data_IF_065671026497
#
_entry.id   IF_065671026497
#
_cell.length_a   1.000
_cell.length_b   1.000
_cell.length_c   1.000
_cell.angle_alpha   90.00
_cell.angle_beta   90.00
_cell.angle_gamma   90.00
#
_symmetry.space_group_name_H-M   'P 1'
#
loop_
_entity.id
_entity.type
_entity.pdbx_description
1 polymer ?
#
# COMPACT_ATOMS: atom_id res chain seq x y z
N UNK A 1 35.20 42.43 -13.86
CA UNK A 1 36.12 41.24 -12.91
C UNK A 1 36.17 41.41 -11.84
N UNK A 2 35.27 41.17 -11.18
CA UNK A 2 35.29 40.31 -9.37
C UNK A 2 34.92 39.52 -9.10
N UNK A 3 35.96 38.26 -8.73
CA UNK A 3 35.52 36.97 -8.41
C UNK A 3 34.45 36.03 -7.89
N UNK A 4 33.60 35.42 -8.21
CA UNK A 4 32.62 34.22 -7.57
C UNK A 4 33.59 33.28 -7.43
N UNK A 5 33.69 33.02 -5.38
CA UNK A 5 34.06 32.13 -5.03
C UNK A 5 32.55 31.66 -4.50
N UNK A 6 32.03 30.77 -5.16
CA UNK A 6 31.17 29.71 -4.20
C UNK A 6 31.85 28.32 -3.80
N UNK A 7 32.06 28.60 -2.74
CA UNK A 7 32.75 27.32 -1.92
C UNK A 7 31.97 26.46 -2.20
N UNK A 8 31.97 25.20 -2.80
CA UNK A 8 31.37 24.23 -3.05
C UNK A 8 31.56 23.38 -1.30
N UNK A 9 30.31 23.44 -0.30
CA UNK A 9 29.99 22.68 0.72
C UNK A 9 29.95 20.65 0.63
N UNK A 10 30.67 20.37 0.61
CA UNK A 10 30.84 18.68 0.31
C UNK A 10 29.67 18.08 1.16
N UNK A 11 29.22 17.66 0.42
CA UNK A 11 27.77 17.36 0.84
C UNK A 11 28.17 15.97 1.41
N UNK A 12 28.27 15.77 2.68
CA UNK A 12 28.27 14.08 3.38
C UNK A 12 26.96 13.57 2.93
N UNK A 13 27.09 12.63 1.28
CA UNK A 13 26.13 12.20 0.96
C UNK A 13 25.54 10.64 1.38
N UNK A 14 24.70 10.26 1.47
CA UNK A 14 24.12 8.53 2.23
C UNK A 14 25.64 7.24 1.73
N UNK A 15 26.33 7.85 0.51
CA UNK A 15 27.81 6.86 0.36
C UNK A 15 28.68 7.16 0.27
N UNK A 16 29.58 6.34 1.16
CA UNK A 16 31.01 6.25 1.10
C UNK A 16 31.88 5.46 -0.26
N UNK A 17 31.22 6.70 -1.54
CA UNK A 17 32.03 6.71 -2.61
C UNK A 17 31.81 5.27 -3.77
N UNK A 18 31.36 4.48 -3.07
CA UNK A 18 31.51 3.22 -4.00
C UNK A 18 30.64 3.25 -5.08
N UNK A 19 31.16 2.67 -6.02
CA UNK A 19 30.81 2.43 -7.78
C UNK A 19 29.66 1.16 -7.84
N UNK A 20 28.29 1.59 -7.71
CA UNK A 20 27.51 0.76 -8.30
C UNK A 20 27.67 0.06 -9.44
N UNK A 21 27.67 -1.40 -9.47
CA UNK A 21 27.65 -1.88 -10.92
C UNK A 21 26.37 -2.69 -11.00
N UNK A 22 25.69 -1.45 -11.67
CA UNK A 22 24.12 -1.92 -12.42
C UNK A 22 23.79 -3.22 -13.25
N UNK A 23 25.04 -3.39 -13.86
CA UNK A 23 24.72 -4.07 -15.18
C UNK A 23 24.53 -5.52 -14.36
N UNK A 24 25.68 -5.74 -13.50
CA UNK A 24 25.48 -7.24 -12.45
C UNK A 24 23.91 -6.97 -11.81
N UNK A 25 23.38 -6.13 -11.49
CA UNK A 25 22.01 -6.08 -10.64
C UNK A 25 21.24 -6.09 -11.77
N UNK A 26 20.15 -7.13 -10.69
CA UNK A 26 18.69 -7.73 -11.49
C UNK A 26 17.58 -6.54 -11.12
N UNK A 27 16.63 -6.53 -12.15
CA UNK A 27 15.31 -5.73 -11.75
C UNK A 27 14.20 -6.43 -12.80
N UNK A 28 13.07 -6.73 -12.21
CA UNK A 28 11.92 -7.42 -12.87
C UNK A 28 11.95 -8.05 -14.53
N UNK A 29 12.90 -7.34 -15.27
CA UNK A 29 12.88 -7.61 -16.59
C UNK A 29 14.27 -8.01 -17.26
N UNK A 30 14.99 -8.24 -16.10
CA UNK A 30 16.65 -8.69 -16.58
C UNK A 30 17.89 -7.60 -15.87
N UNK A 31 19.00 -7.16 -16.51
CA UNK A 31 20.04 -6.46 -16.18
C UNK A 31 19.21 -4.98 -16.10
N UNK A 32 19.70 -4.59 -14.55
CA UNK A 32 19.35 -3.05 -14.18
C UNK A 32 20.30 -1.66 -15.14
N UNK A 33 20.98 -2.23 -15.73
CA UNK A 33 21.77 -1.07 -16.99
C UNK A 33 20.91 0.20 -16.98
N UNK A 34 19.79 -0.01 -16.89
CA UNK A 34 18.78 0.91 -17.11
C UNK A 34 18.59 2.20 -16.24
N UNK A 35 18.52 1.52 -15.29
CA UNK A 35 18.09 2.17 -14.09
C UNK A 35 18.72 3.60 -13.88
N UNK A 36 20.28 3.96 -13.91
CA UNK A 36 20.75 4.98 -13.59
C UNK A 36 20.13 6.16 -14.76
N UNK A 37 20.02 6.07 -15.76
CA UNK A 37 19.43 6.70 -16.57
C UNK A 37 17.88 7.16 -16.31
N UNK A 38 16.87 6.30 -16.01
CA UNK A 38 15.95 6.56 -15.36
C UNK A 38 15.99 7.41 -14.14
N UNK A 39 17.11 7.29 -13.35
CA UNK A 39 17.01 7.88 -11.59
C UNK A 39 17.63 9.50 -12.49
N UNK A 40 18.81 9.52 -13.05
CA UNK A 40 19.12 10.79 -13.92
C UNK A 40 17.78 11.73 -14.30
N UNK A 41 16.53 11.07 -14.89
CA UNK A 41 15.66 11.78 -15.68
C UNK A 41 14.33 12.15 -14.79
N UNK A 42 15.02 11.78 -13.94
CA UNK A 42 13.50 12.37 -12.81
C UNK A 42 14.04 14.08 -12.19
N UNK A 43 14.96 14.06 -12.59
CA UNK A 43 15.47 15.71 -12.25
C UNK A 43 15.03 16.80 -13.33
N UNK A 44 14.30 16.15 -14.73
CA UNK A 44 14.46 16.76 -15.90
C UNK A 44 13.21 18.04 -15.21
N UNK A 45 13.44 18.83 -16.40
CA UNK A 45 12.47 19.79 -16.36
C UNK A 45 11.08 19.64 -17.28
N UNK A 46 11.20 18.43 -18.20
CA UNK A 46 10.38 18.28 -18.64
C UNK A 46 9.61 16.61 -17.98
N UNK A 47 8.22 17.36 -17.90
CA UNK A 47 7.26 16.52 -17.05
C UNK A 47 6.98 15.28 -17.26
N UNK A 48 6.91 15.03 -18.86
CA UNK A 48 6.69 13.69 -19.35
C UNK A 48 7.91 12.88 -19.19
N UNK A 49 8.96 13.31 -19.59
CA UNK A 49 10.41 12.50 -19.17
C UNK A 49 10.63 12.06 -18.05
N UNK A 50 10.03 13.00 -17.20
CA UNK A 50 9.85 12.57 -15.51
C UNK A 50 9.05 11.51 -15.27
N UNK A 51 7.73 11.77 -16.08
CA UNK A 51 6.87 10.35 -16.25
C UNK A 51 6.96 9.01 -16.04
N UNK A 52 7.70 9.22 -17.18
CA UNK A 52 8.19 8.16 -18.05
C UNK A 52 9.23 7.50 -17.19
N UNK A 53 10.04 7.77 -16.58
CA UNK A 53 11.05 7.49 -15.98
C UNK A 53 10.52 7.01 -14.75
N UNK A 54 9.71 7.47 -13.99
CA UNK A 54 8.94 7.38 -12.69
C UNK A 54 8.50 5.64 -13.03
N UNK A 55 7.46 5.72 -14.45
CA UNK A 55 6.92 4.59 -14.37
C UNK A 55 7.80 3.44 -15.14
N UNK A 56 8.63 3.61 -15.51
CA UNK A 56 9.50 2.49 -15.89
C UNK A 56 10.59 2.27 -14.33
N UNK A 57 10.90 2.90 -13.55
CA UNK A 57 11.29 3.04 -12.14
C UNK A 57 10.30 1.82 -11.56
N UNK A 58 9.02 2.44 -11.24
CA UNK A 58 8.03 1.42 -10.35
C UNK A 58 7.66 -0.09 -10.83
N UNK A 59 7.56 0.10 -12.41
CA UNK A 59 7.39 -1.28 -13.45
C UNK A 59 8.17 -2.07 -13.17
N UNK A 60 9.94 -1.80 -13.04
CA UNK A 60 10.93 -2.84 -12.99
C UNK A 60 11.60 -2.88 -11.55
N UNK A 61 11.51 -2.13 -10.99
CA UNK A 61 12.65 -2.27 -9.43
C UNK A 61 11.45 -2.72 -8.58
N UNK A 62 10.37 -2.65 -8.22
CA UNK A 62 9.29 -3.50 -7.91
C UNK A 62 8.15 -4.10 -8.80
N UNK A 63 7.85 -5.47 -8.58
CA UNK A 63 6.72 -6.02 -9.77
C UNK A 63 5.96 -7.18 -9.00
N UNK A 64 4.73 -6.97 -8.83
CA UNK A 64 4.06 -7.65 -7.99
C UNK A 64 4.13 -8.05 -6.87
N UNK A 65 4.55 -7.23 -5.78
CA UNK A 65 5.48 -6.99 -4.70
C UNK A 65 6.44 -7.37 -4.28
N UNK A 66 7.12 -8.29 -6.06
CA UNK A 66 8.47 -8.70 -5.80
C UNK A 66 9.61 -7.61 -5.83
N UNK A 67 10.77 -8.14 -5.42
CA UNK A 67 12.15 -6.49 -4.83
C UNK A 67 13.26 -7.26 -5.54
N UNK A 68 14.02 -6.77 -5.96
CA UNK A 68 15.04 -7.10 -6.75
C UNK A 68 16.28 -6.64 -6.20
N UNK A 69 17.26 -7.31 -6.13
CA UNK A 69 19.35 -6.34 -6.14
C UNK A 69 19.15 -4.60 -6.61
N UNK A 70 18.39 -4.56 -7.73
CA UNK A 70 18.23 -2.88 -7.64
C UNK A 70 17.28 -1.69 -7.37
N UNK A 71 16.74 -2.82 -6.26
CA UNK A 71 15.49 -1.94 -5.32
C UNK A 71 16.08 -1.36 -4.33
N UNK A 72 17.11 -1.97 -3.78
CA UNK A 72 18.21 -1.78 -2.56
C UNK A 72 18.91 -0.47 -3.23
N UNK A 73 19.30 -1.24 -4.34
CA UNK A 73 20.41 -0.04 -4.84
C UNK A 73 19.54 0.66 -5.33
N UNK A 74 18.44 1.37 -5.53
CA UNK A 74 18.08 2.54 -5.94
C UNK A 74 17.89 3.92 -5.25
N UNK A 75 17.86 2.82 -3.72
CA UNK A 75 17.00 3.82 -2.69
C UNK A 75 18.20 5.18 -1.76
N UNK A 76 19.31 5.15 -2.54
CA UNK A 76 20.08 5.81 -1.83
C UNK A 76 19.96 7.66 -2.85
N UNK A 77 20.04 7.09 -4.29
CA UNK A 77 20.06 8.58 -4.76
C UNK A 77 18.73 8.92 -5.03
N UNK A 78 17.31 7.97 -4.68
CA UNK A 78 15.72 8.22 -4.61
C UNK A 78 15.85 9.06 -2.99
N UNK A 79 16.74 8.87 -2.02
CA UNK A 79 16.74 9.56 -0.70
C UNK A 79 17.48 11.26 -0.66
N UNK A 80 18.53 11.55 -2.17
CA UNK A 80 19.17 12.20 -2.57
C UNK A 80 17.91 13.44 -3.20
N UNK A 81 17.33 12.62 -4.14
CA UNK A 81 16.03 13.38 -4.83
C UNK A 81 15.02 13.70 -4.15
N UNK A 82 14.42 12.95 -2.85
CA UNK A 82 13.84 13.45 -2.25
C UNK A 82 14.20 14.33 -1.05
N UNK A 83 15.49 14.53 -1.10
CA UNK A 83 16.17 15.54 0.03
C UNK A 83 16.48 16.80 -0.63
N UNK A 84 16.10 17.39 -1.90
CA UNK A 84 16.47 18.41 -2.82
C UNK A 84 15.77 19.16 -3.18
N UNK A 85 15.05 20.35 -2.50
CA UNK A 85 13.68 20.55 -2.48
C UNK A 85 13.76 21.66 -3.97
N UNK A 86 14.58 21.56 -5.06
CA UNK A 86 14.58 21.86 -6.19
C UNK A 86 13.69 20.87 -7.42
N UNK A 87 13.76 19.63 -6.60
CA UNK A 87 13.40 18.31 -7.41
C UNK A 87 11.66 18.40 -7.48
N UNK A 88 11.26 18.37 -8.38
CA UNK A 88 9.28 18.56 -8.46
C UNK A 88 9.16 17.00 -8.45
N UNK A 89 7.85 16.57 -8.05
CA UNK A 89 7.08 15.55 -8.01
C UNK A 89 7.66 14.65 -6.57
N UNK A 90 7.92 15.19 -5.58
CA UNK A 90 9.06 14.38 -3.92
C UNK A 90 8.03 13.53 -3.64
N UNK A 91 6.83 13.60 -3.72
CA UNK A 91 5.65 12.94 -3.22
C UNK A 91 5.38 11.57 -3.68
N UNK A 92 5.60 11.74 -5.25
CA UNK A 92 5.46 10.50 -6.23
C UNK A 92 7.01 9.30 -5.61
N UNK A 93 8.20 10.20 -5.57
CA UNK A 93 9.66 9.67 -5.00
C UNK A 93 9.27 9.06 -4.11
N UNK A 94 8.86 9.57 -2.83
CA UNK A 94 7.84 9.23 -1.56
C UNK A 94 6.95 7.94 -1.88
N UNK A 95 6.45 7.79 -2.65
CA UNK A 95 5.27 6.94 -2.72
C UNK A 95 6.38 5.49 -3.19
N UNK A 96 7.32 5.62 -4.40
CA UNK A 96 7.82 4.37 -5.30
C UNK A 96 9.23 4.17 -3.62
N UNK A 97 9.96 5.16 -2.55
CA UNK A 97 10.10 4.44 -1.94
C UNK A 97 9.48 3.39 -1.25
N UNK A 98 7.88 3.74 -0.16
CA UNK A 98 7.48 2.99 0.34
C UNK A 98 7.08 1.92 -0.72
N UNK A 99 6.74 1.71 -1.42
CA UNK A 99 6.81 0.59 -2.49
C UNK A 99 8.12 -0.86 -2.41
N UNK A 100 9.48 0.50 -2.42
CA UNK A 100 10.57 -0.22 -2.33
C UNK A 100 10.86 -1.21 -1.10
N UNK A 101 10.09 -0.65 0.27
CA UNK A 101 10.34 -0.54 1.00
C UNK A 101 9.30 -2.17 1.88
N UNK A 102 7.95 -2.00 1.39
CA UNK A 102 6.91 -2.92 1.52
C UNK A 102 6.36 -3.37 0.42
N UNK A 103 6.75 -3.47 -0.51
CA UNK A 103 5.87 -4.21 -1.78
C UNK A 103 4.45 -3.01 -1.69
N UNK A 104 3.59 -4.05 -1.73
CA UNK A 104 1.90 -3.69 -1.82
C UNK A 104 1.66 -3.98 -0.20
N UNK A 105 0.82 -2.67 0.49
CA UNK A 105 0.92 -2.72 1.43
C UNK A 105 -0.53 -4.00 1.80
N UNK A 106 -1.83 -4.18 1.00
CA UNK A 106 -2.53 -5.58 1.63
C UNK A 106 -1.71 -6.82 2.09
N UNK A 107 -0.29 -7.11 1.55
CA UNK A 107 0.50 -7.94 2.46
C UNK A 107 0.63 -7.81 4.09
N UNK A 108 0.75 -6.82 4.35
CA UNK A 108 1.06 -6.35 5.56
C UNK A 108 0.04 -5.98 6.89
N UNK A 109 -0.65 -5.65 6.07
CA UNK A 109 -2.38 -5.15 6.69
C UNK A 109 -3.09 -5.87 7.37
N UNK A 110 -3.84 -6.19 8.19
CA UNK A 110 -3.60 -4.69 9.32
C UNK A 110 -2.72 -4.69 10.14
N UNK A 111 -1.38 -5.63 9.98
CA UNK A 111 -0.24 -5.59 10.90
C UNK A 111 0.98 -4.57 10.08
N UNK A 112 1.89 -5.05 10.34
CA UNK A 112 3.11 -4.36 9.50
C UNK A 112 4.11 -4.75 8.81
N UNK A 113 5.05 -4.65 8.70
CA UNK A 113 6.15 -5.34 8.10
C UNK A 113 6.89 -6.14 9.26
N UNK A 114 7.14 -7.34 9.21
CA UNK A 114 7.78 -8.66 9.67
C UNK A 114 9.08 -8.80 9.39
N UNK A 115 9.75 -7.66 9.50
CA UNK A 115 11.52 -8.42 9.71
C UNK A 115 11.95 -9.32 9.84
N UNK A 116 11.72 -10.56 10.71
CA UNK A 116 12.01 -11.54 11.47
C UNK A 116 11.56 -12.13 10.44
N UNK A 117 10.09 -12.50 9.75
CA UNK A 117 9.58 -13.42 8.96
C UNK A 117 10.30 -13.28 7.43
N UNK A 118 10.68 -12.07 6.91
CA UNK A 118 11.61 -11.78 5.48
C UNK A 118 12.85 -12.46 5.96
N UNK A 119 13.62 -12.12 7.24
CA UNK A 119 14.81 -13.17 7.09
C UNK A 119 14.75 -14.55 7.44
N UNK A 120 13.95 -15.09 8.01
CA UNK A 120 13.20 -16.53 7.96
C UNK A 120 13.28 -17.11 6.93
N UNK A 121 12.55 -16.69 6.07
CA UNK A 121 11.92 -17.15 4.34
C UNK A 121 13.00 -16.76 3.34
N UNK A 122 14.16 -16.24 3.75
CA UNK A 122 15.17 -16.11 3.27
C UNK A 122 15.45 -14.96 2.11
N UNK A 123 14.29 -14.00 2.20
CA UNK A 123 14.07 -12.81 1.39
C UNK A 123 15.01 -11.67 1.16
N UNK A 124 16.19 -12.02 0.64
CA UNK A 124 17.22 -11.38 0.93
C UNK A 124 17.14 -9.53 0.58
N UNK A 125 16.60 -9.50 -0.80
CA UNK A 125 16.36 -8.51 -1.75
C UNK A 125 15.36 -7.86 -0.80
N UNK A 126 14.54 -8.14 -0.62
CA UNK A 126 12.78 -7.46 0.38
C UNK A 126 13.79 -6.75 1.67
N UNK A 127 14.59 -7.65 2.11
CA UNK A 127 15.22 -7.35 3.20
C UNK A 127 16.26 -6.28 3.24
N UNK A 128 17.61 -5.98 2.17
CA UNK A 128 18.26 -5.33 1.87
C UNK A 128 16.97 -4.04 1.48
N UNK A 129 16.28 -3.70 0.85
CA UNK A 129 15.12 -3.02 0.01
C UNK A 129 14.81 -2.23 1.45
N UNK A 130 13.90 -2.99 2.50
CA UNK A 130 13.36 -2.52 3.54
C UNK A 130 14.48 -1.87 4.63
N UNK A 131 16.03 -2.14 4.40
CA UNK A 131 16.50 -2.01 5.40
C UNK A 131 17.32 -0.84 4.85
N UNK A 132 17.63 -0.30 3.62
CA UNK A 132 17.99 0.68 2.76
C UNK A 132 16.91 2.17 2.76
N UNK A 133 16.16 1.67 2.46
CA UNK A 133 15.20 2.31 2.89
C UNK A 133 15.25 3.04 4.55
N UNK A 134 15.06 2.14 5.87
CA UNK A 134 15.04 2.66 6.78
C UNK A 134 16.22 3.01 7.55
N UNK A 135 17.31 2.90 6.47
CA UNK A 135 18.54 4.04 6.87
C UNK A 135 18.17 5.06 6.84
N UNK A 136 17.28 5.54 5.58
CA UNK A 136 16.53 6.80 4.91
C UNK A 136 15.78 7.58 6.23
N UNK A 137 15.37 6.20 7.69
CA UNK A 137 14.46 6.97 8.62
C UNK A 137 14.93 8.39 8.72
N UNK A 138 16.32 9.24 9.52
CA UNK A 138 16.39 10.49 9.57
C UNK A 138 15.78 11.91 8.66
N UNK A 139 16.30 11.34 7.23
CA UNK A 139 15.56 12.26 6.20
C UNK A 139 14.17 12.61 6.18
N UNK A 140 13.21 11.23 6.19
CA UNK A 140 12.40 11.28 5.82
C UNK A 140 11.28 11.64 7.48
N UNK A 141 11.58 11.15 8.38
CA UNK A 141 11.75 12.35 9.90
C UNK A 141 11.68 13.71 9.66
N UNK A 142 12.68 14.60 8.98
CA UNK A 142 12.58 15.76 8.75
C UNK A 142 11.46 16.19 7.69
N UNK A 143 11.30 15.42 6.66
CA UNK A 143 10.95 16.01 5.55
C UNK A 143 9.03 15.80 6.25
N UNK A 144 8.55 14.41 7.02
CA UNK A 144 7.14 14.52 7.67
C UNK A 144 7.15 15.55 8.89
N UNK A 145 8.37 16.10 8.90
CA UNK A 145 7.98 17.83 9.70
C UNK A 145 8.23 18.90 9.44
N UNK A 146 8.00 18.48 7.72
CA UNK A 146 7.88 20.20 6.81
C UNK A 146 6.27 20.74 7.20
N UNK A 147 6.53 21.98 6.28
CA UNK A 147 5.58 23.40 6.53
C UNK A 147 4.84 22.41 6.25
N UNK A 148 4.02 23.99 5.26
CA UNK A 148 2.63 23.76 4.81
C UNK A 148 2.64 24.02 3.15
N UNK A 149 4.19 24.48 3.04
CA UNK A 149 4.37 24.56 1.29
C UNK A 149 4.88 22.83 1.15
N UNK A 150 5.65 22.48 1.41
CA UNK A 150 5.94 20.94 1.41
C UNK A 150 4.39 19.74 1.61
N UNK A 151 3.37 20.40 2.14
CA UNK A 151 2.00 19.63 2.54
C UNK A 151 2.29 17.86 2.03
N UNK A 152 2.03 17.85 0.67
CA UNK A 152 2.07 16.52 -0.07
C UNK A 152 3.18 15.87 0.16
N UNK A 153 4.58 16.20 0.11
CA UNK A 153 5.97 15.40 0.60
C UNK A 153 5.67 15.10 2.14
N UNK A 154 5.02 16.05 2.92
CA UNK A 154 4.96 16.06 4.43
C UNK A 154 4.41 14.63 4.30
N UNK A 155 2.80 14.53 3.84
CA UNK A 155 2.38 13.75 4.03
C UNK A 155 2.04 12.24 3.63
N UNK A 156 2.75 12.33 2.57
CA UNK A 156 3.50 11.21 1.76
C UNK A 156 4.71 10.88 3.07
N UNK A 157 5.71 11.65 3.52
CA UNK A 157 6.56 10.94 4.37
C UNK A 157 6.14 10.48 5.81
N UNK A 158 5.11 10.86 6.40
CA UNK A 158 3.96 10.43 7.15
C UNK A 158 3.79 9.28 6.98
N UNK A 159 3.00 8.92 5.62
CA UNK A 159 2.91 7.84 5.59
C UNK A 159 3.75 6.39 5.45
N UNK A 160 5.03 6.79 5.00
CA UNK A 160 5.61 5.93 5.03
C UNK A 160 6.95 6.07 6.54
N UNK A 161 6.76 7.01 6.94
CA UNK A 161 6.93 6.52 8.28
C UNK A 161 6.56 5.47 9.50
N UNK A 162 4.87 5.34 9.00
CA UNK A 162 4.17 3.72 9.75
C UNK A 162 4.72 2.82 9.58
N UNK A 163 5.30 2.91 8.71
CA UNK A 163 5.60 1.09 7.94
C UNK A 163 7.37 0.76 8.72
N UNK A 164 7.77 1.64 9.55
CA UNK A 164 8.91 1.05 10.72
C UNK A 164 8.18 1.07 11.96
N UNK A 165 7.85 0.25 12.61
CA UNK A 165 7.46 -0.41 13.77
C UNK A 165 8.73 0.12 14.94
N UNK A 166 8.65 0.11 15.94
CA UNK A 166 9.17 0.74 17.15
C UNK A 166 9.83 1.59 17.14
N UNK A 167 9.71 2.89 16.06
CA UNK A 167 10.23 4.06 15.90
C UNK A 167 10.03 5.17 16.79
N UNK A 168 10.24 5.60 18.53
CA UNK A 168 9.77 6.37 18.87
C UNK A 168 9.82 7.85 18.09
N UNK A 169 10.63 8.06 17.61
CA UNK A 169 10.75 10.08 17.17
C UNK A 169 9.54 9.72 15.49
N UNK A 170 9.36 8.68 15.09
CA UNK A 170 8.74 8.72 14.08
C UNK A 170 6.99 8.90 14.71
N UNK A 171 6.99 8.57 15.81
CA UNK A 171 5.58 8.31 16.44
C UNK A 171 5.21 9.85 16.58
N UNK A 172 6.40 10.65 17.54
CA UNK A 172 5.85 11.76 18.12
C UNK A 172 5.85 12.50 16.71
N UNK A 173 6.43 12.53 15.35
CA UNK A 173 6.04 13.11 14.39
C UNK A 173 4.35 12.99 14.05
N UNK A 174 4.13 11.74 13.83
CA UNK A 174 2.72 11.26 13.54
C UNK A 174 1.79 11.64 14.52
N UNK A 175 2.04 11.59 15.92
CA UNK A 175 1.21 12.47 17.10
C UNK A 175 0.65 14.08 16.62
N UNK A 176 2.29 14.68 16.47
CA UNK A 176 2.14 15.67 16.14
C UNK A 176 1.05 16.23 14.72
N UNK A 177 0.81 15.50 14.09
CA UNK A 177 0.38 15.14 12.51
C UNK A 177 -1.08 14.92 12.83
N UNK A 178 -1.72 13.90 13.65
CA UNK A 178 -2.82 13.61 13.99
C UNK A 178 -3.73 14.60 14.76
N UNK A 179 -3.13 15.18 15.46
CA UNK A 179 -3.33 16.41 16.34
C UNK A 179 -3.83 17.60 15.47
N UNK A 180 -3.34 17.95 14.09
CA UNK A 180 -3.69 18.96 13.66
C UNK A 180 -3.07 19.76 14.07
N UNK A 181 -1.73 19.94 15.15
CA UNK A 181 -1.04 20.99 15.77
C UNK A 181 -0.06 21.49 14.63
N UNK A 182 0.44 21.19 14.09
CA UNK A 182 1.83 21.29 13.17
C UNK A 182 0.70 22.33 11.98
N UNK A 183 -0.16 22.84 11.89
CA UNK A 183 -1.08 23.85 11.03
C UNK A 183 -2.16 24.51 11.17
N UNK A 184 -2.34 24.25 12.87
CA UNK A 184 -3.65 25.54 12.99
C UNK A 184 -2.75 26.22 13.24
N UNK A 185 -1.39 26.81 13.17
CA UNK A 185 -0.48 28.05 13.47
C UNK A 185 -0.12 28.64 12.38
N UNK A 186 -0.49 28.06 11.48
CA UNK A 186 -0.12 28.44 10.08
C UNK A 186 -1.47 29.20 9.36
N UNK A 187 -2.98 28.63 9.61
CA UNK A 187 -3.75 28.55 8.92
C UNK A 187 -4.64 29.74 9.21
N UNK A 188 -4.14 30.97 10.19
CA UNK A 188 -4.01 32.13 10.68
C UNK A 188 -3.69 33.31 9.95
N UNK A 189 -2.83 33.14 9.08
CA UNK A 189 -2.04 33.91 8.47
C UNK A 189 -3.29 34.22 6.53
N UNK A 190 -3.73 35.44 6.57
CA UNK A 190 -4.36 35.48 5.22
C UNK A 190 -3.56 35.14 3.91
N UNK A 191 -4.03 34.47 3.21
CA UNK A 191 -3.78 34.13 2.14
C UNK A 191 -4.60 34.62 0.43
N UNK A 192 -3.36 35.21 0.23
CA UNK A 192 -4.16 36.03 -1.05
C UNK A 192 -4.49 34.97 -2.10
N UNK A 193 -5.46 35.38 -3.08
CA UNK A 193 -6.02 34.35 -4.00
C UNK A 193 -5.03 34.63 -5.10
N UNK A 194 -4.37 33.32 -5.18
CA UNK A 194 -3.84 32.85 -6.18
C UNK A 194 -4.79 32.22 -7.37
N UNK A 195 -5.66 32.51 -8.50
CA UNK A 195 -6.28 31.55 -8.71
C UNK A 195 -5.67 30.61 -10.09
N UNK A 196 -5.53 29.59 -9.61
CA UNK A 196 -4.88 28.60 -10.69
C UNK A 196 -6.17 28.39 -11.31
N UNK A 197 -6.53 27.93 -12.57
CA UNK A 197 -7.64 27.12 -13.43
C UNK A 197 -7.29 25.79 -13.62
N UNK A 198 -8.82 25.14 -13.10
CA UNK A 198 -8.69 23.77 -13.50
C UNK A 198 -8.35 23.60 -14.65
N UNK A 199 -7.60 22.52 -14.85
CA UNK A 199 -7.54 21.88 -16.17
C UNK A 199 -8.32 20.45 -16.58
N UNK A 200 -9.04 20.16 -17.24
CA UNK A 200 -10.10 19.32 -17.72
C UNK A 200 -10.06 18.34 -17.04
N UNK A 201 -10.65 17.46 -16.18
CA UNK A 201 -11.23 16.00 -15.58
C UNK A 201 -10.86 15.25 -16.72
N UNK A 202 -8.96 14.72 -16.62
CA UNK A 202 -9.48 13.60 -16.69
C UNK A 202 -10.01 12.14 -17.01
N UNK A 203 -10.63 11.72 -18.19
CA UNK A 203 -11.51 10.12 -17.58
C UNK A 203 -10.12 9.42 -17.02
N UNK A 204 -10.58 8.39 -15.65
CA UNK A 204 -10.29 7.51 -14.65
C UNK A 204 -9.86 6.25 -16.08
N UNK A 205 -8.59 6.01 -15.85
CA UNK A 205 -8.32 4.89 -16.94
C UNK A 205 -8.08 3.61 -16.16
N UNK A 206 -8.06 2.53 -16.97
CA UNK A 206 -7.52 1.41 -16.03
C UNK A 206 -6.11 0.65 -15.35
N UNK A 207 -6.19 0.42 -14.94
CA UNK A 207 -5.03 -0.33 -13.43
C UNK A 207 -4.62 -1.48 -14.49
N UNK A 208 -3.88 -1.73 -15.59
CA UNK A 208 -3.24 -2.80 -16.17
C UNK A 208 -2.70 -4.18 -15.32
N UNK A 209 -3.48 -5.28 -15.41
CA UNK A 209 -3.50 -6.51 -15.02
C UNK A 209 -2.16 -6.52 -14.20
N UNK A 210 -2.22 -6.75 -12.41
CA UNK A 210 -1.33 -7.33 -11.22
C UNK A 210 -1.43 -8.87 -11.53
N UNK A 211 -0.66 -9.68 -11.84
CA UNK A 211 -0.54 -11.45 -11.64
C UNK A 211 -0.22 -11.51 -10.05
N UNK A 212 -0.73 -12.40 -9.45
CA UNK A 212 -0.28 -12.29 -7.82
C UNK A 212 0.91 -12.86 -7.64
N UNK A 213 1.59 -12.41 -6.18
CA UNK A 213 2.52 -12.69 -5.70
C UNK A 213 2.26 -14.07 -5.16
N UNK A 214 2.96 -15.40 -5.60
CA UNK A 214 2.81 -16.71 -4.93
C UNK A 214 3.19 -16.41 -3.16
N UNK A 215 2.26 -17.50 -2.69
CA UNK A 215 2.95 -17.45 -1.66
C UNK A 215 3.85 -18.35 -1.31
N UNK A 216 5.03 -18.06 -0.06
CA UNK A 216 6.23 -18.66 -0.06
C UNK A 216 6.09 -20.29 -0.19
N UNK A 217 6.31 -21.09 -1.44
CA UNK A 217 5.89 -22.19 -1.44
C UNK A 217 7.67 -22.48 -2.68
N UNK A 218 7.96 -23.73 -2.12
CA UNK A 218 9.96 -24.22 -2.28
C UNK A 218 9.48 -23.82 -3.52
N UNK A 219 11.33 -23.33 -4.06
CA UNK A 219 11.57 -23.15 -5.02
C UNK A 219 12.33 -24.40 -5.44
N UNK A 220 11.44 -24.89 -6.38
CA UNK A 220 12.29 -26.05 -7.04
C UNK A 220 13.05 -24.86 -8.50
N UNK A 221 14.01 -25.37 -8.45
CA UNK A 221 15.23 -24.71 -9.51
C UNK A 221 14.76 -25.21 -10.89
N UNK A 222 14.03 -24.47 -11.81
CA UNK A 222 13.99 -25.13 -13.11
C UNK A 222 14.80 -24.06 -13.98
N UNK A 223 15.51 -24.60 -14.78
CA UNK A 223 16.45 -24.10 -15.89
C UNK A 223 15.86 -23.04 -16.52
N UNK A 224 16.79 -22.54 -17.54
CA UNK A 224 16.23 -21.09 -17.72
C UNK A 224 16.26 -21.84 -19.12
N UNK A 225 15.27 -21.29 -20.18
CA UNK A 225 14.69 -21.48 -21.61
C UNK A 225 15.52 -19.95 -22.41
N UNK A 226 16.02 -19.92 -23.30
CA UNK A 226 16.32 -18.38 -24.08
C UNK A 226 15.14 -18.18 -24.81
N UNK A 227 15.54 -16.53 -24.96
CA UNK A 227 15.40 -15.15 -25.29
C UNK A 227 14.11 -15.09 -26.65
N UNK A 228 13.50 -15.03 -26.97
CA UNK A 228 12.62 -14.35 -28.35
C UNK A 228 12.23 -13.05 -28.02
N UNK A 229 12.52 -12.63 -29.22
CA UNK A 229 12.34 -10.53 -29.44
C UNK A 229 11.32 -10.26 -28.46
N UNK A 230 11.61 -9.02 -27.99
CA UNK A 230 10.91 -7.97 -27.09
C UNK A 230 9.75 -7.44 -27.63
N UNK A 231 8.35 -7.50 -27.50
CA UNK A 231 7.37 -7.14 -28.07
C UNK A 231 7.64 -5.41 -27.40
N UNK A 232 7.57 -4.77 -28.59
CA UNK A 232 7.06 -3.08 -27.83
C UNK A 232 5.83 -2.78 -26.65
N UNK A 233 5.93 -2.61 -25.57
CA UNK A 233 5.17 -1.97 -24.41
C UNK A 233 3.70 -1.32 -24.57
N UNK A 234 2.97 -2.65 -24.40
CA UNK A 234 1.41 -1.70 -24.06
C UNK A 234 1.18 -0.67 -23.49
N UNK A 235 0.49 0.18 -23.90
CA UNK A 235 0.36 1.65 -23.25
C UNK A 235 0.02 1.65 -21.46
N UNK A 236 1.52 2.20 -21.03
CA UNK A 236 1.49 2.14 -19.74
C UNK A 236 0.34 3.13 -19.25
N UNK A 237 -0.80 2.52 -18.46
CA UNK A 237 -1.73 3.01 -17.87
C UNK A 237 -1.18 4.73 -17.56
N UNK A 238 -1.95 5.69 -17.57
CA UNK A 238 -1.69 6.71 -16.91
C UNK A 238 -1.84 6.80 -15.81
N UNK A 239 -0.37 7.58 -15.29
CA UNK A 239 -0.41 7.47 -13.57
C UNK A 239 -0.82 9.09 -13.31
N UNK A 240 -2.95 8.33 -13.66
CA UNK A 240 -3.23 9.68 -13.34
C UNK A 240 -3.63 9.57 -11.92
N UNK A 241 -2.80 10.88 -11.72
CA UNK A 241 -2.44 11.45 -10.35
C UNK A 241 -1.82 10.53 -9.23
N UNK A 242 -0.59 10.80 -8.80
CA UNK A 242 0.09 10.54 -7.42
C UNK A 242 -1.34 9.99 -6.58
N UNK A 243 -1.35 9.16 -5.22
CA UNK A 243 -2.11 9.13 -4.20
C UNK A 243 -1.77 10.82 -3.12
N UNK A 244 -2.78 11.54 -3.85
CA UNK A 244 -2.30 12.86 -2.83
C UNK A 244 -3.11 12.20 -1.41
N UNK A 245 -2.22 12.49 -0.65
CA UNK A 245 -2.76 12.47 0.73
C UNK A 245 -3.18 13.30 0.98
N UNK A 246 -4.45 13.78 1.02
CA UNK A 246 -5.49 15.40 1.23
C UNK A 246 -6.23 14.86 2.46
N UNK A 247 -5.88 13.77 3.16
CA UNK A 247 -6.35 13.41 4.41
C UNK A 247 -4.90 12.86 5.50
N UNK A 248 -3.87 14.06 5.83
CA UNK A 248 -2.58 13.56 6.23
C UNK A 248 -3.39 13.15 7.56
N UNK A 249 -4.47 13.92 8.40
CA UNK A 249 -4.44 13.61 9.70
C UNK A 249 -5.04 12.28 10.14
N UNK A 250 -6.11 11.53 9.54
CA UNK A 250 -6.40 10.31 9.65
C UNK A 250 -5.47 9.12 9.13
N UNK A 251 -4.54 9.86 7.95
CA UNK A 251 -3.54 8.39 7.09
C UNK A 251 -2.34 8.69 8.56
N UNK A 252 -2.85 9.58 9.32
CA UNK A 252 -1.19 10.28 10.59
C UNK A 252 -2.12 8.96 11.64
N UNK A 253 -2.56 8.76 11.97
CA UNK A 253 -3.54 8.10 12.93
C UNK A 253 -3.87 6.90 12.83
N UNK A 254 -3.74 6.38 11.85
CA UNK A 254 -3.65 5.19 10.88
C UNK A 254 -1.72 4.63 11.33
N UNK A 255 -0.94 5.83 10.82
CA UNK A 255 0.66 5.47 11.03
C UNK A 255 0.84 5.08 12.53
N UNK A 256 -0.17 5.65 13.38
CA UNK A 256 0.32 5.66 14.75
C UNK A 256 0.32 4.14 15.24
N UNK A 257 -1.23 3.60 15.04
CA UNK A 257 -1.12 2.64 14.83
C UNK A 257 -0.17 1.13 14.38
N UNK A 258 0.23 1.43 12.85
CA UNK A 258 1.26 0.72 12.29
C UNK A 258 2.74 0.90 13.26
N UNK A 259 3.33 2.00 13.81
CA UNK A 259 4.35 2.07 14.98
C UNK A 259 4.25 0.92 15.83
N UNK A 260 3.03 0.91 16.59
CA UNK A 260 2.36 -0.05 17.28
C UNK A 260 3.33 0.17 18.55
N UNK A 261 3.69 1.54 18.85
CA UNK A 261 3.99 2.08 20.62
C UNK A 261 3.13 2.30 21.49
N UNK A 262 2.87 1.75 22.60
CA UNK A 262 2.09 1.94 23.43
C UNK A 262 1.53 3.68 23.66
N UNK A 263 2.39 4.67 23.66
CA UNK A 263 2.72 5.94 23.53
C UNK A 263 1.62 6.94 22.54
N UNK A 264 1.25 5.68 21.34
CA UNK A 264 0.31 5.83 20.89
C UNK A 264 -1.70 6.28 21.06
N UNK A 265 -1.59 5.59 21.79
CA UNK A 265 -2.98 4.97 22.36
C UNK A 265 -4.07 6.25 22.85
N UNK A 266 -3.38 7.14 23.33
CA UNK A 266 -4.19 8.21 23.64
C UNK A 266 -4.42 9.31 22.58
N UNK A 267 -3.54 9.44 21.43
CA UNK A 267 -4.08 10.00 20.60
C UNK A 267 -5.19 8.98 19.67
N UNK A 268 -5.17 8.11 19.70
CA UNK A 268 -5.63 6.91 18.78
C UNK A 268 -7.40 6.66 19.08
N UNK A 269 -7.54 7.25 21.18
CA UNK A 269 -8.23 7.14 21.71
C UNK A 269 -9.18 8.66 21.09
N UNK A 270 -8.32 9.38 21.23
CA UNK A 270 -8.73 11.00 20.54
C UNK A 270 -9.78 11.37 19.31
N UNK A 271 -8.87 10.58 18.37
CA UNK A 271 -9.47 10.29 17.01
C UNK A 271 -11.13 9.17 17.06
N UNK A 272 -10.72 8.32 17.78
CA UNK A 272 -12.32 7.30 17.90
C UNK A 272 -13.54 8.23 18.78
N UNK A 273 -13.11 9.68 19.46
CA UNK A 273 -13.89 9.98 20.18
C UNK A 273 -14.18 11.52 18.98
N UNK A 274 -13.95 11.46 17.71
CA UNK A 274 -14.12 12.47 16.62
C UNK A 274 -15.59 12.65 16.06
N UNK A 275 -15.97 14.02 16.17
CA UNK A 275 -17.20 13.98 15.16
C UNK A 275 -16.80 13.78 13.62
N UNK A 276 -15.84 13.68 13.09
CA UNK A 276 -15.18 13.09 11.98
C UNK A 276 -15.30 11.64 11.86
N UNK A 277 -16.05 11.25 10.66
CA UNK A 277 -16.10 9.20 10.84
C UNK A 277 -15.04 9.34 10.09
N UNK A 278 -14.48 9.75 9.61
CA UNK A 278 -12.92 8.98 9.12
C UNK A 278 -11.96 9.31 10.29
N UNK A 279 -12.17 10.03 11.06
CA UNK A 279 -10.73 10.11 12.10
C UNK A 279 -11.05 8.99 13.17
N UNK A 280 -12.75 8.78 13.29
CA UNK A 280 -13.01 7.50 14.16
C UNK A 280 -12.87 6.02 13.67
N UNK A 281 -13.01 6.24 12.55
CA UNK A 281 -12.19 5.29 11.69
C UNK A 281 -10.73 4.84 11.92
N UNK A 282 -10.00 5.78 11.27
CA UNK A 282 -8.40 5.58 11.74
C UNK A 282 -8.18 5.35 13.16
N UNK A 283 -8.82 6.34 14.24
CA UNK A 283 -8.88 5.49 15.71
C UNK A 283 -8.84 4.50 15.88
N UNK A 284 -9.98 3.48 15.42
CA UNK A 284 -10.50 2.38 15.70
C UNK A 284 -9.13 1.39 15.32
N UNK A 285 -8.94 1.68 13.97
CA UNK A 285 -8.12 0.29 13.41
C UNK A 285 -6.56 0.74 14.41
N UNK A 286 -6.57 1.90 14.55
CA UNK A 286 -5.14 2.54 15.38
C UNK A 286 -5.06 1.46 16.52
N UNK A 287 -6.57 1.57 17.34
CA UNK A 287 -6.87 0.87 18.39
C UNK A 287 -6.41 -0.75 18.56
N UNK A 288 -7.16 -0.80 17.34
CA UNK A 288 -7.08 -1.94 17.28
C UNK A 288 -5.70 -3.08 17.22
N UNK A 289 -4.56 -2.42 16.11
CA UNK A 289 -3.71 -2.36 16.15
C UNK A 289 -2.69 -2.44 17.33
N UNK A 290 -2.84 -1.49 18.41
CA UNK A 290 -2.49 -1.15 19.53
C UNK A 290 -2.69 -2.34 20.68
N UNK A 291 -3.63 -3.25 20.36
CA UNK A 291 -4.34 -3.98 21.00
C UNK A 291 -5.19 -3.95 21.86
N UNK A 292 -5.89 -2.62 21.71
CA UNK A 292 -7.17 -2.01 22.36
C UNK A 292 -8.57 -3.09 22.12
N UNK A 293 -9.56 -3.54 22.91
CA UNK A 293 -10.49 -4.20 22.06
C UNK A 293 -11.84 -3.70 23.07
N UNK A 294 -12.36 -2.51 23.03
CA UNK A 294 -13.16 -2.31 23.85
C UNK A 294 -14.99 -2.23 22.96
N UNK A 295 -15.42 -2.11 23.56
CA UNK A 295 -16.97 -1.79 22.39
C UNK A 295 -17.11 -1.21 21.56
N UNK A 296 -16.67 0.27 21.84
CA UNK A 296 -16.76 1.23 20.61
C UNK A 296 -15.41 1.06 19.94
N UNK A 297 -14.55 0.80 20.24
CA UNK A 297 -13.87 0.19 18.77
C UNK A 297 -14.02 -0.97 18.11
N UNK A 298 -14.76 -2.02 18.48
CA UNK A 298 -15.79 -2.83 18.56
C UNK A 298 -16.72 -2.56 17.02
N UNK A 299 -17.41 -1.77 17.65
CA UNK A 299 -18.78 -1.20 16.83
C UNK A 299 -18.14 -0.60 15.83
N UNK A 300 -17.69 0.68 15.80
CA UNK A 300 -16.78 1.05 14.63
C UNK A 300 -16.37 0.84 13.87
N UNK A 301 -15.71 -0.33 14.11
CA UNK A 301 -15.11 -1.11 12.76
C UNK A 301 -16.03 -2.16 12.52
N UNK A 302 -17.13 -2.44 12.91
CA UNK A 302 -18.72 -3.42 12.00
C UNK A 302 -18.55 -1.96 11.57
N UNK A 303 -19.29 -1.40 11.73
CA UNK A 303 -20.19 -0.23 11.51
C UNK A 303 -19.65 -0.13 10.02
N UNK A 304 -18.19 0.23 10.00
CA UNK A 304 -17.49 0.26 8.49
C UNK A 304 -17.29 -1.01 7.90
N UNK A 305 -17.16 -2.24 8.34
CA UNK A 305 -16.71 -3.36 7.72
C UNK A 305 -17.92 -4.04 7.11
N UNK A 306 -19.01 -3.79 7.61
CA UNK A 306 -20.56 -3.90 6.79
C UNK A 306 -21.14 -3.06 5.80
N UNK A 307 -20.41 -1.78 5.89
CA UNK A 307 -20.52 -0.29 5.18
C UNK A 307 -20.76 -1.32 3.41
N UNK A 308 -21.46 -0.22 2.51
CA UNK A 308 -21.17 0.32 1.18
C UNK A 308 -20.70 1.07 0.90
N UNK A 309 -20.19 2.01 1.76
CA UNK A 309 -19.35 3.52 1.60
C UNK A 309 -18.23 3.43 0.17
N UNK A 310 -18.46 3.94 -0.76
CA UNK A 310 -17.15 3.50 -1.92
C UNK A 310 -15.75 3.91 -0.89
N UNK A 311 -14.65 3.50 -1.67
CA UNK A 311 -13.25 3.54 -1.06
C UNK A 311 -12.84 5.18 -1.53
N UNK A 312 -11.95 5.84 -0.24
CA UNK A 312 -11.50 6.53 -0.39
C UNK A 312 -10.41 7.05 -0.88
N UNK A 313 -10.06 7.45 -2.18
CA UNK A 313 -8.53 7.57 -2.61
C UNK A 313 -7.34 8.58 -1.88
N UNK A 314 -7.97 9.14 -0.98
CA UNK A 314 -7.59 10.52 -0.33
C UNK A 314 -6.74 9.31 0.85
N UNK A 315 -7.22 8.02 1.32
CA UNK A 315 -6.51 7.60 2.55
C UNK A 315 -5.42 6.70 1.53
N UNK A 316 -4.66 6.82 2.19
CA UNK A 316 -2.89 6.09 0.93
C UNK A 316 -2.80 4.45 2.12
N UNK A 317 -3.90 4.35 2.41
CA UNK A 317 -3.49 2.55 2.72
C UNK A 317 -5.05 1.52 2.18
N UNK A 318 -4.67 0.28 1.66
CA UNK A 318 -5.66 -0.29 1.16
C UNK A 318 -6.03 0.20 -0.26
N UNK A 319 -5.61 1.16 -0.99
CA UNK A 319 -6.22 1.81 -2.26
C UNK A 319 -7.72 2.58 -1.39
N UNK A 320 -7.58 3.04 -0.49
CA UNK A 320 -8.45 3.92 0.44
C UNK A 320 -9.48 2.53 0.32
N UNK A 321 -9.76 1.61 0.77
CA UNK A 321 -10.44 0.74 1.03
C UNK A 321 -10.52 0.50 2.61
N UNK A 322 -11.41 1.69 3.21
CA UNK A 322 -11.86 1.74 4.48
C UNK A 322 -12.80 0.59 5.50
N UNK A 323 -13.56 0.01 4.52
CA UNK A 323 -14.53 -0.87 4.81
C UNK A 323 -13.71 -2.01 4.83
N UNK A 324 -12.72 -2.55 4.17
CA UNK A 324 -11.76 -3.71 4.09
C UNK A 324 -10.49 -3.40 4.94
N UNK A 325 -10.04 -2.34 5.30
CA UNK A 325 -9.16 -2.31 6.30
C UNK A 325 -10.24 -2.16 7.72
N UNK A 326 -11.31 -1.83 8.11
CA UNK A 326 -11.91 -2.22 9.29
C UNK A 326 -12.01 -3.78 9.45
N UNK A 327 -12.45 -4.31 8.15
CA UNK A 327 -12.60 -5.70 7.80
C UNK A 327 -11.27 -6.71 8.45
N UNK A 328 -10.45 -6.13 8.03
CA UNK A 328 -8.74 -6.85 8.40
C UNK A 328 -8.82 -6.54 9.89
N UNK A 329 -8.95 -5.07 9.96
CA UNK A 329 -8.66 -5.14 11.74
C UNK A 329 -9.13 -5.83 12.82
N UNK A 330 -10.98 -6.25 12.48
CA UNK A 330 -11.65 -7.13 13.42
C UNK A 330 -10.73 -8.02 13.87
N UNK A 331 -9.96 -8.83 13.39
CA UNK A 331 -9.06 -9.59 13.27
C UNK A 331 -8.10 -9.87 14.43
N UNK A 332 -7.26 -8.79 14.90
CA UNK A 332 -6.92 -8.27 15.59
C UNK A 332 -7.16 -8.10 17.18
N UNK A 333 -8.15 -7.84 17.30
CA UNK A 333 -9.43 -8.14 18.48
C UNK A 333 -10.57 -9.24 18.78
N UNK A 334 -10.16 -10.93 17.98
CA UNK A 334 -10.82 -11.28 18.06
C UNK A 334 -12.13 -11.60 18.12
N UNK A 335 -12.63 -10.75 17.35
CA UNK A 335 -14.12 -10.79 16.69
C UNK A 335 -14.47 -11.56 15.44
N UNK A 336 -14.92 -12.65 15.46
CA UNK A 336 -15.44 -13.49 14.22
C UNK A 336 -16.15 -12.41 13.31
N UNK A 337 -14.98 -12.56 11.88
CA UNK A 337 -15.23 -11.17 11.17
C UNK A 337 -16.24 -11.58 9.89
N UNK A 338 -16.59 -13.73 9.97
CA UNK A 338 -17.41 -14.10 8.72
C UNK A 338 -19.01 -13.14 8.87
N UNK A 339 -19.42 -12.42 9.54
CA UNK A 339 -21.21 -12.54 9.38
C UNK A 339 -20.68 -10.47 8.65
N UNK A 340 -20.32 -9.83 8.95
CA UNK A 340 -18.91 -8.67 8.33
C UNK A 340 -18.55 -8.80 6.61
N UNK A 341 -18.03 -9.64 6.40
CA UNK A 341 -17.13 -9.90 5.50
C UNK A 341 -18.07 -10.67 4.33
N UNK A 342 -19.24 -11.21 4.92
CA UNK A 342 -20.48 -11.93 4.34
C UNK A 342 -21.72 -10.64 3.38
N UNK A 343 -21.25 -9.70 5.08
CA UNK A 343 -22.44 -8.10 4.20
C UNK A 343 -21.57 -7.86 2.95
N UNK A 344 -20.39 -7.28 3.60
CA UNK A 344 -19.74 -6.50 2.09
C UNK A 344 -19.64 -7.23 1.03
N UNK A 345 -19.89 -8.66 1.21
CA UNK A 345 -19.14 -9.71 -0.38
C UNK A 345 -20.50 -8.81 -0.87
N UNK A 346 -21.61 -8.48 -0.49
CA UNK A 346 -22.67 -8.26 -1.15
C UNK A 346 -22.83 -7.24 -2.03
N UNK A 347 -21.72 -6.17 -2.02
CA UNK A 347 -21.59 -4.89 -2.13
C UNK A 347 -20.51 -4.42 -2.98
N UNK A 348 -19.58 -5.13 -2.67
CA UNK A 348 -18.16 -4.77 -3.02
C UNK A 348 -18.06 -5.47 -4.54
N UNK A 349 -16.88 -4.80 -5.42
CA UNK A 349 -16.58 -5.54 -6.17
C UNK A 349 -15.00 -5.51 -6.57
N UNK A 350 -14.30 -6.07 -7.48
CA UNK A 350 -12.87 -6.09 -7.91
C UNK A 350 -12.24 -6.02 -6.44
N UNK A 351 -10.60 -5.49 -6.26
CA UNK A 351 -9.71 -5.46 -5.22
C UNK A 351 -10.62 -5.37 -3.72
N UNK A 352 -11.87 -4.70 -3.66
CA UNK A 352 -12.23 -4.83 -2.28
C UNK A 352 -13.32 -6.02 -1.56
N UNK A 353 -13.62 -6.59 -2.96
CA UNK A 353 -14.28 -8.30 -3.04
C UNK A 353 -13.30 -8.91 -2.64
N UNK A 354 -12.15 -9.01 -3.39
CA UNK A 354 -10.96 -10.05 -2.84
C UNK A 354 -10.51 -10.02 -1.45
N UNK A 355 -10.64 -9.11 -0.77
CA UNK A 355 -9.77 -8.40 0.44
C UNK A 355 -10.88 -9.15 1.24
N UNK A 356 -12.44 -8.68 1.16
CA UNK A 356 -13.73 -9.48 1.96
C UNK A 356 -13.65 -10.98 2.04
N UNK A 357 -12.96 -11.32 0.31
CA UNK A 357 -13.40 -12.59 -0.17
C UNK A 357 -12.66 -13.74 1.01
N UNK A 358 -11.02 -12.74 1.32
CA UNK A 358 -10.00 -13.80 2.00
C UNK A 358 -10.23 -13.50 3.25
N UNK A 359 -10.50 -12.72 3.62
CA UNK A 359 -11.21 -12.84 5.66
C UNK A 359 -12.56 -13.73 5.24
N UNK A 360 -13.31 -13.99 4.50
CA UNK A 360 -14.61 -14.95 5.16
C UNK A 360 -14.18 -16.10 4.43
N UNK A 361 -13.17 -16.75 3.65
CA UNK A 361 -12.67 -17.98 3.51
C UNK A 361 -11.77 -18.80 4.48
N UNK A 362 -10.59 -17.50 5.26
CA UNK A 362 -10.03 -18.04 6.27
C UNK A 362 -11.43 -18.10 7.53
N UNK A 363 -12.32 -17.10 7.98
CA UNK A 363 -13.14 -17.52 8.60
C UNK A 363 -14.59 -18.56 8.48
N UNK A 364 -14.35 -19.24 7.36
CA UNK A 364 -15.87 -20.17 6.81
C UNK A 364 -14.70 -21.61 6.97
N UNK A 365 -13.58 -21.69 6.51
CA UNK A 365 -12.84 -22.65 6.55
C UNK A 365 -11.26 -22.84 7.43
N UNK A 366 -11.88 -22.53 8.81
CA UNK A 366 -10.80 -22.71 9.86
C UNK A 366 -9.69 -23.58 9.38
N UNK A 367 -10.18 -25.08 9.22
CA UNK A 367 -9.55 -25.76 9.41
C UNK A 367 -8.76 -25.86 7.74
N UNK A 368 -8.38 -25.12 7.31
CA UNK A 368 -7.83 -25.55 5.81
C UNK A 368 -9.15 -25.49 4.62
N UNK A 369 -8.54 -25.70 3.63
CA UNK A 369 -9.55 -25.78 2.34
C UNK A 369 -10.35 -27.56 2.50
N UNK A 370 -11.20 -27.44 1.56
CA UNK A 370 -12.32 -28.86 2.04
C UNK A 370 -11.62 -29.81 0.74
N UNK A 371 -11.61 -30.91 0.90
CA UNK A 371 -11.30 -31.88 -0.64
C UNK A 371 -12.69 -31.77 -1.70
N UNK A 372 -11.44 -31.49 -3.16
CA UNK A 372 -12.12 -31.28 -4.34
C UNK A 372 -13.57 -32.28 -4.43
N UNK A 373 -14.50 -32.01 -4.66
CA UNK A 373 -15.27 -32.63 -5.03
C UNK A 373 -15.92 -33.08 -3.68
N UNK A 374 -16.12 -32.10 -2.58
CA UNK A 374 -16.94 -32.50 -1.51
C UNK A 374 -18.47 -31.60 -2.05
N UNK A 375 -19.00 -32.07 -1.91
CA UNK A 375 -20.58 -31.71 -2.15
C UNK A 375 -21.59 -30.57 -1.81
N UNK A 376 -22.25 -29.74 -2.05
CA UNK A 376 -22.73 -28.55 -1.55
C UNK A 376 -23.38 -29.24 0.15
N UNK A 377 -24.01 -29.90 0.43
CA UNK A 377 -24.92 -31.01 1.53
C UNK A 377 -23.87 -30.90 2.81
N UNK A 378 -23.01 -31.12 2.19
CA UNK A 378 -21.61 -31.35 3.03
C UNK A 378 -20.86 -30.64 3.88
N UNK A 379 -20.45 -29.36 3.58
CA UNK A 379 -20.20 -28.22 3.64
C UNK A 379 -20.81 -27.52 5.30
N UNK A 380 -20.25 -27.21 5.84
CA UNK A 380 -20.62 -26.31 6.95
C UNK A 380 -22.04 -25.40 6.98
N UNK A 381 -22.41 -25.31 7.82
CA UNK A 381 -23.49 -23.92 7.67
C UNK A 381 -22.79 -22.80 7.75
N UNK A 382 -21.24 -22.79 7.87
CA UNK A 382 -20.41 -21.37 7.84
C UNK A 382 -20.00 -21.57 6.54
N UNK A 383 -19.75 -22.64 5.74
CA UNK A 383 -19.09 -22.91 4.39
C UNK A 383 -20.13 -22.43 3.08
N UNK A 384 -21.68 -22.72 3.82
CA UNK A 384 -22.93 -22.81 2.83
C UNK A 384 -23.18 -21.37 2.35
N UNK A 385 -23.54 -20.71 3.76
CA UNK A 385 -23.46 -19.23 3.68
C UNK A 385 -22.48 -18.48 3.14
N UNK A 386 -21.07 -18.21 2.82
CA UNK A 386 -20.11 -18.11 1.97
C UNK A 386 -20.65 -18.59 0.40
N UNK A 387 -20.38 -19.67 0.07
CA UNK A 387 -20.97 -20.10 -1.13
C UNK A 387 -21.95 -19.39 -1.46
N UNK A 388 -23.42 -18.99 -0.93
CA UNK A 388 -24.57 -18.34 -1.05
C UNK A 388 -24.22 -17.43 -1.64
N UNK A 389 -23.59 -16.53 -0.61
CA UNK A 389 -23.46 -15.17 -0.98
C UNK A 389 -22.47 -14.72 -2.21
N UNK A 390 -21.45 -15.94 -2.75
CA UNK A 390 -20.91 -15.67 -3.72
C UNK A 390 -21.43 -15.86 -4.67
N UNK A 391 -22.26 -16.84 -5.03
CA UNK A 391 -23.28 -17.39 -5.88
C UNK A 391 -24.49 -15.88 -6.31
N UNK A 392 -24.68 -15.21 -5.16
CA UNK A 392 -25.39 -14.10 -5.43
C UNK A 392 -24.98 -12.72 -5.76
N UNK A 393 -23.72 -12.34 -5.86
CA UNK A 393 -23.02 -11.39 -6.01
C UNK A 393 -22.22 -11.63 -7.55
N UNK A 394 -22.17 -11.97 -8.72
CA UNK A 394 -22.00 -11.53 -9.88
C UNK A 394 -20.61 -10.46 -9.89
N UNK A 395 -21.10 -9.23 -9.59
CA UNK A 395 -19.79 -8.22 -9.29
C UNK A 395 -18.81 -8.55 -9.19
N UNK A 396 -19.20 -9.58 -7.66
CA UNK A 396 -17.44 -9.68 -7.11
C UNK A 396 -16.47 -10.67 -7.90
N UNK A 397 -17.09 -11.22 -8.94
CA UNK A 397 -16.11 -12.14 -9.78
C UNK A 397 -15.25 -11.15 -11.41
N UNK A 398 -15.81 -10.28 -11.15
CA UNK A 398 -15.46 -9.08 -12.48
C UNK A 398 -14.56 -8.01 -12.04
N UNK A 399 -13.48 -7.83 -12.51
CA UNK A 399 -12.26 -6.81 -12.73
C UNK A 399 -12.36 -5.98 -13.98
N UNK A 400 -12.84 -4.78 -14.24
CA UNK A 400 -12.98 -4.38 -15.22
C UNK A 400 -13.58 -5.01 -16.62
N UNK A 401 -14.77 -5.67 -16.59
CA UNK A 401 -15.35 -6.07 -17.32
C UNK A 401 -15.30 -7.59 -17.64
N UNK A 402 -14.05 -7.97 -17.31
CA UNK A 402 -13.35 -9.20 -18.08
C UNK A 402 -13.54 -9.93 -16.15
N UNK A 403 -12.83 -11.49 -16.08
CA UNK A 403 -13.03 -12.32 -15.29
C UNK A 403 -11.81 -12.06 -14.02
N UNK A 404 -12.61 -11.96 -13.14
CA UNK A 404 -11.35 -11.97 -12.24
C UNK A 404 -10.54 -12.87 -11.21
N UNK A 405 -9.58 -13.54 -12.14
CA UNK A 405 -9.21 -14.62 -12.44
C UNK A 405 -8.51 -14.56 -10.57
N UNK A 406 -8.24 -13.82 -9.65
CA UNK A 406 -7.76 -13.86 -8.82
C UNK A 406 -8.39 -14.26 -7.66
N UNK A 407 -9.91 -13.64 -7.98
CA UNK A 407 -11.19 -14.08 -7.12
C UNK A 407 -11.52 -15.86 -7.27
N UNK A 408 -11.10 -15.57 -8.28
CA UNK A 408 -11.47 -17.28 -9.03
C UNK A 408 -10.74 -18.44 -8.34
N UNK A 409 -9.67 -18.21 -8.04
CA UNK A 409 -8.77 -18.83 -7.80
C UNK A 409 -8.50 -19.06 -6.49
N UNK A 410 -8.84 -18.22 -5.72
CA UNK A 410 -9.08 -17.55 -4.17
C UNK A 410 -10.18 -18.70 -3.55
N UNK A 411 -11.40 -18.57 -4.46
CA UNK A 411 -12.23 -19.81 -3.93
C UNK A 411 -12.02 -20.98 -4.73
N UNK A 412 -10.89 -21.43 -5.78
CA UNK A 412 -11.24 -22.96 -5.95
C UNK A 412 -9.95 -23.54 -5.11
N UNK A 413 -8.92 -22.46 -4.66
CA UNK A 413 -7.81 -23.22 -4.04
C UNK A 413 -8.87 -23.63 -2.68
N UNK A 414 -9.40 -23.58 -1.76
CA UNK A 414 -10.38 -23.59 -0.75
C UNK A 414 -11.18 -25.24 -0.99
N UNK A 415 -11.46 -25.57 -2.96
CA UNK A 415 -11.73 -27.04 -2.89
C UNK A 415 -13.19 -26.86 -3.47
N UNK A 416 -13.71 -25.64 -3.64
CA UNK A 416 -14.54 -25.18 -4.60
C UNK A 416 -15.02 -24.93 -5.81
N UNK A 417 -15.97 -24.44 -6.42
CA UNK A 417 -16.01 -24.07 -8.14
C UNK A 417 -15.08 -23.19 -8.65
N UNK A 418 -14.67 -23.44 -9.53
CA UNK A 418 -13.70 -22.38 -10.36
C UNK A 418 -15.13 -21.18 -11.59
N UNK A 419 -15.22 -20.41 -11.21
CA UNK A 419 -15.87 -19.48 -11.41
C UNK A 419 -17.40 -19.41 -10.84
N UNK A 420 -17.79 -17.73 -11.28
CA UNK A 420 -19.59 -17.89 -10.43
C UNK A 420 -20.62 -18.99 -10.87
N UNK A 421 -20.82 -19.24 -12.06
CA UNK A 421 -21.94 -20.10 -12.87
C UNK A 421 -21.57 -21.52 -11.93
N UNK A 422 -19.97 -22.13 -12.01
CA UNK A 422 -20.01 -23.27 -11.53
C UNK A 422 -20.29 -23.67 -9.89
N UNK A 423 -20.35 -22.42 -9.37
CA UNK A 423 -20.74 -22.27 -8.12
C UNK A 423 -22.03 -22.07 -7.93
N UNK A 424 -22.83 -21.44 -8.82
CA UNK A 424 -24.22 -21.82 -8.81
C UNK A 424 -24.56 -22.97 -9.01
N UNK A 425 -24.07 -23.78 -10.01
CA UNK A 425 -24.49 -25.05 -10.34
C UNK A 425 -24.59 -25.77 -9.43
N UNK A 426 -22.69 -25.44 -8.64
CA UNK A 426 -22.73 -26.13 -7.29
C UNK A 426 -23.85 -26.05 -6.18
N UNK A 427 -24.18 -24.89 -5.71
CA UNK A 427 -25.42 -24.12 -4.51
C UNK A 427 -26.50 -25.02 -5.10
N UNK A 428 -26.81 -25.10 -6.69
CA UNK A 428 -27.89 -25.76 -6.84
C UNK A 428 -29.35 -23.87 -7.01
N UNK A 429 -28.77 -23.22 -7.71
CA UNK A 429 -29.63 -21.48 -7.62
C UNK A 429 -29.28 -21.49 -8.93
#
# INVERSE_FOLDING_TARGET
MINARRRSRKRRGWNDGAVVDWAGLRHAYGSAEDVPGHLAALRSEDEDERREAFGELYASIVHQGNRYSASAAAVPELLDLVGDPSVPDRDLLLHLLGIIAIGGDGMWLPGTVRVAELRAKGLVDELRAYEAVAAGLPLLQRLAGGNEADADVAASASCLLGWFPGETKSLEILKNRASGEGWASARAAPHGEATRTAGPRGHAVSLGEEAPAAPPGEVSRGEAEPQGEVAPLGEVAPLGAAVRVDKAEPAAVVGVGLVGLADGVPVAEAALGSDDPIMRWAGAVALARLGVSRGEVRDELLGWAASDAPGDPSIPYLEGDLGGYALLSLQLIGVDPLRAALERLRHVSAEPALTALVVALRAAFPDGPVAKGTGFRELSERQRRLVRTLADNPGAWRYDGMEFVNFSLAVSDHGLPHGHDRLREYAGI
#
